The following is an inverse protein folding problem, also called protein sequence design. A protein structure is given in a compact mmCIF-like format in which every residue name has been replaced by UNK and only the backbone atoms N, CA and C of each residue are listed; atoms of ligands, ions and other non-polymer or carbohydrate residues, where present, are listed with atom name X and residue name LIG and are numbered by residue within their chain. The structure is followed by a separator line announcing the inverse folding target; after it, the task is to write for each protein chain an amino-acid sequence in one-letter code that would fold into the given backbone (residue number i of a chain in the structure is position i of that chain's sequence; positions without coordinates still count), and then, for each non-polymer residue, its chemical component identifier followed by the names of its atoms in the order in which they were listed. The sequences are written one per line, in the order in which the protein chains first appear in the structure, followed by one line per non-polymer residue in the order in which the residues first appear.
data_IF_501230034559
#
_entry.id   IF_501230034559
#
_cell.length_a   1.000
_cell.length_b   1.000
_cell.length_c   1.000
_cell.angle_alpha   90.00
_cell.angle_beta   90.00
_cell.angle_gamma   90.00
#
_symmetry.space_group_name_H-M   'P 1'
#
loop_
_entity.id
_entity.type
_entity.pdbx_description
1 polymer ?
#
# COMPACT_ATOMS: atom_id res chain seq x y z
N UNK A 1 -10.80 -1.14 2.24
CA UNK A 1 -10.22 -1.50 3.21
C UNK A 1 -9.93 -2.70 3.94
N UNK A 2 -8.59 -2.79 3.61
CA UNK A 2 -7.82 -3.83 5.18
C UNK A 2 -8.23 -3.66 6.28
N UNK A 3 -8.72 -4.71 7.17
CA UNK A 3 -9.08 -4.85 8.20
C UNK A 3 -8.29 -5.72 9.18
N UNK A 4 -7.24 -4.98 10.02
CA UNK A 4 -6.79 -5.32 11.36
C UNK A 4 -7.68 -6.27 12.45
N UNK A 5 -7.89 -7.03 12.60
CA UNK A 5 -8.52 -7.33 13.86
C UNK A 5 -7.74 -8.27 14.87
N UNK A 6 -7.89 -7.85 16.10
CA UNK A 6 -7.04 -8.45 16.92
C UNK A 6 -8.80 -9.60 17.26
N UNK A 7 -8.37 -10.96 16.62
CA UNK A 7 -9.19 -11.47 16.56
C UNK A 7 -9.45 -12.88 18.50
N UNK A 8 -10.34 -13.04 18.22
CA UNK A 8 -10.34 -13.87 19.95
C UNK A 8 -10.00 -15.52 19.47
N UNK A 9 -8.67 -15.71 20.21
CA UNK A 9 -7.96 -16.74 19.53
C UNK A 9 -8.72 -18.42 19.57
N UNK A 10 -9.82 -18.31 19.91
CA UNK A 10 -10.99 -19.28 19.63
C UNK A 10 -11.48 -20.11 17.95
N UNK A 11 -11.30 -18.88 17.33
CA UNK A 11 -12.33 -18.83 16.19
C UNK A 11 -11.26 -19.00 14.82
N UNK A 12 -10.21 -19.02 15.02
CA UNK A 12 -9.02 -18.99 13.52
C UNK A 12 -7.64 -19.66 14.18
N UNK A 13 -7.72 -20.79 15.32
CA UNK A 13 -6.67 -21.26 15.35
C UNK A 13 -5.04 -20.50 15.90
N UNK A 14 -5.14 -19.53 16.89
CA UNK A 14 -4.39 -18.99 17.07
C UNK A 14 -3.41 -19.18 18.00
N UNK A 15 -2.95 -20.26 17.98
CA UNK A 15 -2.41 -21.08 18.63
C UNK A 15 -1.29 -19.87 20.05
N UNK A 16 -1.01 -18.85 19.76
CA UNK A 16 -0.16 -17.99 20.67
C UNK A 16 -0.80 -16.78 20.92
N UNK A 17 -0.59 -16.31 21.83
CA UNK A 17 -0.41 -14.90 22.45
C UNK A 17 0.70 -14.13 21.53
N UNK A 18 0.42 -13.28 20.87
CA UNK A 18 0.79 -11.91 20.30
C UNK A 18 1.04 -12.81 18.55
N UNK A 19 0.54 -13.46 17.91
CA UNK A 19 0.32 -13.69 16.25
C UNK A 19 -1.17 -12.90 15.75
N UNK A 20 -0.03 -12.81 14.74
CA UNK A 20 -1.37 -11.71 13.79
C UNK A 20 -1.73 -12.85 13.09
N UNK A 21 -3.42 -11.97 12.54
CA UNK A 21 -3.75 -12.46 11.07
C UNK A 21 -4.22 -11.45 10.50
N UNK A 22 -3.67 -11.55 9.43
CA UNK A 22 -4.38 -10.28 8.36
C UNK A 22 -5.14 -10.82 6.91
N UNK A 23 -6.24 -10.15 6.90
CA UNK A 23 -7.82 -10.33 6.18
C UNK A 23 -7.57 -9.04 5.11
N UNK A 24 -7.06 -9.80 4.14
CA UNK A 24 -7.21 -8.38 2.73
C UNK A 24 -8.98 -8.72 2.39
N UNK A 25 -9.60 -7.38 1.72
CA UNK A 25 -11.02 -7.50 1.44
C UNK A 25 -11.22 -8.45 0.63
N UNK A 26 -10.59 -9.15 -0.33
CA UNK A 26 -10.61 -10.64 -0.81
C UNK A 26 -10.79 -11.94 -0.24
N UNK A 27 -10.19 -12.16 0.94
CA UNK A 27 -9.79 -13.35 0.97
C UNK A 27 -10.12 -13.25 2.70
N UNK A 28 -11.09 -13.91 3.19
CA UNK A 28 -11.98 -13.44 4.47
C UNK A 28 -11.29 -15.14 5.25
N UNK A 29 -10.46 -15.95 4.63
CA UNK A 29 -10.09 -17.09 5.43
C UNK A 29 -8.47 -16.24 6.27
N UNK A 30 -8.04 -15.48 5.93
CA UNK A 30 -7.01 -14.65 6.61
C UNK A 30 -5.51 -15.20 5.96
N UNK A 31 -4.57 -14.67 6.30
CA UNK A 31 -3.44 -14.58 6.22
C UNK A 31 -2.41 -14.94 7.31
N UNK A 32 -1.63 -15.57 7.57
CA UNK A 32 -0.70 -15.36 8.86
C UNK A 32 0.33 -14.74 8.79
N UNK A 33 0.55 -13.51 9.71
CA UNK A 33 1.66 -12.27 9.54
C UNK A 33 2.69 -13.14 10.43
N UNK A 34 3.89 -13.15 9.24
CA UNK A 34 5.13 -14.06 9.33
C UNK A 34 6.51 -13.08 9.65
N UNK A 35 5.99 -11.65 9.86
CA UNK A 35 6.59 -10.21 9.71
C UNK A 35 7.38 -10.45 11.25
N UNK A 36 8.18 -9.07 11.52
CA UNK A 36 8.25 -8.55 12.56
C UNK A 36 7.65 -8.33 13.49
N UNK A 37 8.11 -8.15 14.79
CA UNK A 37 7.11 -7.67 15.78
C UNK A 37 7.67 -6.61 16.58
N UNK A 38 8.20 -5.36 15.71
CA UNK A 38 8.02 -4.21 15.54
C UNK A 38 7.21 -3.72 14.72
N UNK A 39 7.38 -2.25 14.61
CA UNK A 39 6.32 -1.41 14.58
C UNK A 39 6.48 -1.18 12.74
N UNK A 40 8.13 -0.59 12.66
CA UNK A 40 8.35 -0.51 11.32
C UNK A 40 7.81 -2.05 10.26
N UNK A 41 8.06 -2.77 10.39
CA UNK A 41 7.69 -4.45 9.96
C UNK A 41 6.28 -4.44 9.81
N UNK A 42 5.62 -3.81 10.82
CA UNK A 42 4.31 -4.05 10.62
C UNK A 42 3.68 -3.05 9.22
N UNK A 43 4.26 -1.64 9.63
CA UNK A 43 3.95 -0.94 8.75
C UNK A 43 4.21 -1.25 7.09
N UNK A 44 5.28 -1.60 6.96
CA UNK A 44 6.06 -2.40 5.82
C UNK A 44 5.16 -3.39 5.20
N UNK A 45 4.62 -4.24 6.07
CA UNK A 45 3.73 -5.36 5.70
C UNK A 45 2.53 -5.12 5.02
N UNK A 46 2.01 -3.92 5.86
CA UNK A 46 0.13 -3.13 5.63
C UNK A 46 0.42 -2.20 4.73
N UNK A 47 1.65 -1.80 4.09
CA UNK A 47 2.04 -0.96 2.65
C UNK A 47 1.75 -1.73 1.55
N UNK A 48 2.49 -2.70 1.73
CA UNK A 48 2.40 -4.03 0.83
C UNK A 48 1.32 -4.92 0.53
N UNK A 49 0.81 -5.09 1.19
CA UNK A 49 -0.53 -6.01 1.32
C UNK A 49 -1.83 -5.16 0.84
N UNK A 50 -1.60 -3.92 1.53
CA UNK A 50 -2.69 -3.05 0.90
C UNK A 50 -2.46 -2.04 -0.10
N UNK A 51 -1.12 -1.82 -0.56
CA UNK A 51 -0.69 -0.92 -1.45
C UNK A 51 -0.94 0.71 -1.01
N UNK A 52 -0.49 1.04 0.11
CA UNK A 52 -0.73 2.36 1.39
C UNK A 52 0.80 2.22 1.51
N UNK A 53 1.08 3.83 1.50
CA UNK A 53 2.66 4.08 1.95
C UNK A 53 2.07 5.02 3.31
N UNK A 54 2.39 4.30 4.27
CA UNK A 54 2.06 5.29 5.77
C UNK A 54 3.30 4.83 6.51
N UNK A 55 3.15 5.99 7.77
CA UNK A 55 4.48 5.97 8.59
C UNK A 55 4.11 5.30 9.48
N UNK A 56 5.08 5.24 10.43
CA UNK A 56 4.66 4.47 11.75
C UNK A 56 3.61 5.47 13.15
N UNK A 57 3.34 6.88 12.27
CA UNK A 57 2.83 8.04 12.89
C UNK A 57 1.27 7.62 12.23
N UNK A 58 1.19 7.14 11.16
CA UNK A 58 -0.03 6.44 10.85
C UNK A 58 0.00 7.54 9.25
N UNK A 59 0.77 8.59 9.71
CA UNK A 59 0.19 9.87 8.10
C UNK A 59 0.42 9.20 7.47
N UNK A 60 0.43 9.83 6.09
CA UNK A 60 0.81 9.46 4.53
C UNK A 60 2.13 9.86 4.38
N UNK A 61 2.70 8.86 3.75
CA UNK A 61 4.32 9.22 3.22
C UNK A 61 3.96 9.78 1.88
N UNK A 62 5.27 11.24 1.61
CA UNK A 62 5.01 11.78 0.54
C UNK A 62 5.10 10.52 -0.67
N UNK A 63 5.44 9.68 -0.67
CA UNK A 63 4.93 8.27 -1.71
C UNK A 63 3.36 8.22 -2.05
N UNK A 64 2.90 8.73 -0.90
CA UNK A 64 1.14 8.04 -0.95
C UNK A 64 0.23 8.52 -2.27
N UNK A 65 -0.33 8.01 -2.80
CA UNK A 65 -1.11 8.61 -4.11
C UNK A 65 -0.55 8.95 -5.36
N UNK A 66 1.22 8.30 -5.46
CA UNK A 66 2.13 8.89 -6.53
C UNK A 66 1.86 7.21 -7.31
N UNK A 67 1.24 7.46 -8.55
CA UNK A 67 1.15 5.92 -9.32
C UNK A 67 2.10 6.86 -10.15
N UNK A 68 3.26 5.13 -10.35
CA UNK A 68 4.16 5.32 -10.42
C UNK A 68 4.14 5.59 -12.79
N UNK A 69 3.06 5.45 -13.08
CA UNK A 69 2.58 5.43 -14.18
C UNK A 69 2.33 6.72 -14.58
N UNK A 70 1.62 7.84 -13.51
CA UNK A 70 1.37 9.19 -14.23
C UNK A 70 2.62 10.03 -13.75
N UNK A 71 3.97 9.39 -12.55
CA UNK A 71 4.95 10.30 -12.59
C UNK A 71 6.22 10.32 -13.39
N UNK A 72 5.69 9.19 -14.07
CA UNK A 72 6.61 9.09 -15.41
C UNK A 72 6.82 9.99 -16.49
N UNK A 73 4.88 10.27 -16.75
CA UNK A 73 4.44 10.95 -18.14
C UNK A 73 4.28 12.77 -17.54
N UNK A 74 4.40 12.83 -16.18
CA UNK A 74 4.65 13.94 -15.70
C UNK A 74 5.87 14.44 -16.04
N UNK A 75 7.00 13.75 -15.87
CA UNK A 75 8.31 13.88 -15.99
C UNK A 75 8.61 14.15 -17.33
N UNK A 76 7.80 13.66 -18.19
CA UNK A 76 7.89 13.75 -19.86
C UNK A 76 7.42 14.87 -20.46
N UNK A 77 6.58 15.36 -19.77
CA UNK A 77 5.83 16.51 -19.74
C UNK A 77 6.75 17.91 -19.55
N UNK A 78 6.85 17.73 -18.15
CA UNK A 78 7.80 18.81 -18.00
C UNK A 78 8.84 18.89 -18.47
N UNK A 79 9.96 17.92 -18.91
CA UNK A 79 10.80 18.24 -19.73
C UNK A 79 10.78 18.17 -21.01
N UNK A 80 9.50 18.61 -21.60
CA UNK A 80 9.44 18.55 -22.49
C UNK A 80 9.45 20.38 -23.14
N UNK A 81 9.58 20.78 -24.17
CA UNK A 81 9.95 22.26 -24.42
C UNK A 81 8.99 22.58 -25.45
N UNK A 82 8.83 21.60 -26.27
CA UNK A 82 7.26 21.65 -27.18
C UNK A 82 6.23 21.66 -26.60
N UNK A 83 5.38 22.66 -27.06
CA UNK A 83 3.89 22.90 -26.56
C UNK A 83 3.60 21.57 -27.61
N UNK A 84 3.66 20.79 -28.67
CA UNK A 84 3.57 19.71 -29.53
C UNK A 84 3.38 18.63 -28.89
N UNK A 85 4.55 18.11 -28.15
CA UNK A 85 5.06 17.07 -26.89
C UNK A 85 3.80 17.39 -26.29
N UNK A 86 4.14 18.24 -25.42
CA UNK A 86 2.91 18.21 -24.19
C UNK A 86 1.66 17.71 -24.83
N UNK A 87 0.79 18.48 -25.45
CA UNK A 87 -0.62 17.75 -26.25
C UNK A 87 -0.26 16.31 -26.30
N UNK A 88 0.70 15.87 -27.06
CA UNK A 88 0.75 14.36 -27.11
C UNK A 88 0.98 13.68 -25.86
N UNK A 89 1.62 13.60 -24.72
CA UNK A 89 1.93 13.22 -23.84
C UNK A 89 0.54 13.55 -22.92
N UNK A 90 -0.15 14.87 -23.15
CA UNK A 90 -1.22 14.94 -22.55
C UNK A 90 -2.60 13.77 -23.14
N UNK A 91 -2.85 13.43 -24.40
CA UNK A 91 -3.06 12.62 -24.79
C UNK A 91 -3.58 11.07 -24.45
N UNK A 92 -2.05 11.31 -23.74
CA UNK A 92 -2.05 9.96 -23.53
C UNK A 92 -2.43 9.30 -21.71
N UNK A 93 -3.30 10.58 -21.64
CA UNK A 93 -3.43 10.76 -19.84
C UNK A 93 -5.04 10.91 -19.78
N UNK A 94 -5.49 11.31 -20.72
CA UNK A 94 -6.98 10.96 -21.27
C UNK A 94 -7.58 9.69 -21.50
#
# INVERSE_FOLDING_TARGET
MCLIWMISINTYGIAAYRSLKFFPKNNKSGEDYVGGLNLDDFVAFINEKCGTNRDEQGQLTSKAGIVTSLDTLMKEFVSADDDEKKKVVFSRLE
#
